data_IF_861343521506
#
_entry.id   IF_861343521506
#
_cell.length_a   1.000
_cell.length_b   1.000
_cell.length_c   1.000
_cell.angle_alpha   90.00
_cell.angle_beta   90.00
_cell.angle_gamma   90.00
#
_symmetry.space_group_name_H-M   'P 1'
#
loop_
_entity.id
_entity.type
_entity.pdbx_description
1 polymer ?
#
# COMPACT_ATOMS: atom_id res chain seq x y z
N UNK A 1 -18.35 0.17 7.26
CA UNK A 1 -16.79 0.99 7.57
C UNK A 1 -16.00 -0.26 7.17
N UNK A 2 -15.94 -1.35 6.94
CA UNK A 2 -15.10 -2.11 6.62
C UNK A 2 -14.78 -2.10 5.04
N UNK A 3 -16.16 -2.13 4.34
CA UNK A 3 -16.23 -2.05 2.66
C UNK A 3 -15.42 -0.80 2.24
N UNK A 4 -15.59 0.41 2.68
CA UNK A 4 -15.01 1.62 2.70
C UNK A 4 -13.60 1.40 2.49
N UNK A 5 -13.04 1.07 3.25
CA UNK A 5 -11.77 0.30 3.71
C UNK A 5 -11.02 -0.15 2.77
N UNK A 6 -11.90 -0.88 1.88
CA UNK A 6 -11.64 -1.87 0.80
C UNK A 6 -11.54 -1.56 -0.21
N UNK A 7 -11.87 -0.05 -0.37
CA UNK A 7 -11.61 0.44 -2.02
C UNK A 7 -10.38 0.94 -1.62
N UNK A 8 -10.15 1.02 -3.16
CA UNK A 8 -8.42 1.45 -3.27
C UNK A 8 -8.51 2.94 -3.31
N UNK A 9 -7.37 3.27 -2.48
CA UNK A 9 -7.27 4.93 -2.73
C UNK A 9 -6.31 4.87 -1.59
N UNK A 10 -5.62 6.15 -2.09
CA UNK A 10 -3.93 6.32 -1.03
C UNK A 10 -4.68 6.47 0.44
N UNK A 11 -5.59 6.85 0.87
CA UNK A 11 -6.10 7.32 2.28
C UNK A 11 -6.32 6.03 2.83
N UNK A 12 -7.36 5.03 2.22
CA UNK A 12 -7.10 3.49 2.51
C UNK A 12 -5.97 2.59 2.78
N UNK A 13 -4.98 2.91 1.75
CA UNK A 13 -3.35 2.17 1.71
C UNK A 13 -3.19 2.62 3.09
N UNK A 14 -3.17 4.16 3.20
CA UNK A 14 -2.40 4.58 4.33
C UNK A 14 -2.95 4.09 5.79
N UNK A 15 -4.46 4.25 5.87
CA UNK A 15 -5.65 3.41 7.01
C UNK A 15 -5.28 2.26 7.15
N UNK A 16 -4.99 1.13 5.97
CA UNK A 16 -4.58 -0.22 6.50
C UNK A 16 -3.60 -0.03 6.90
N UNK A 17 -2.21 0.54 6.23
CA UNK A 17 -0.98 0.13 6.77
C UNK A 17 -0.85 0.45 8.38
N UNK A 18 -2.19 1.25 9.31
CA UNK A 18 -1.79 1.72 10.81
C UNK A 18 -2.45 0.70 11.41
N UNK A 19 -2.81 -0.72 10.89
CA UNK A 19 -3.37 -1.94 11.90
C UNK A 19 -2.81 -3.12 10.79
N UNK A 20 -2.40 -3.24 9.61
CA UNK A 20 -1.68 -3.96 8.65
C UNK A 20 -0.54 -4.23 9.54
N UNK A 21 -0.66 -6.12 9.41
CA UNK A 21 0.48 -7.25 9.76
C UNK A 21 1.87 -6.46 9.38
N UNK A 22 2.92 -6.03 9.37
CA UNK A 22 3.99 -6.49 8.62
C UNK A 22 4.65 -7.77 8.27
N UNK A 23 4.74 -8.52 7.73
CA UNK A 23 5.26 -9.86 7.62
C UNK A 23 6.19 -9.69 6.37
N UNK A 24 7.55 -9.89 7.42
CA UNK A 24 8.42 -10.21 6.12
C UNK A 24 9.07 -9.09 4.91
N UNK A 25 8.80 -7.86 5.95
CA UNK A 25 9.20 -6.38 5.29
C UNK A 25 7.78 -5.59 4.27
N UNK A 26 6.39 -6.31 4.58
CA UNK A 26 5.53 -6.33 3.75
C UNK A 26 4.01 -5.79 4.42
N UNK A 27 3.33 -4.68 4.32
CA UNK A 27 2.37 -4.83 4.77
C UNK A 27 1.60 -5.42 4.11
N UNK A 28 0.51 -6.42 4.48
CA UNK A 28 -0.59 -7.41 3.83
C UNK A 28 -1.62 -5.89 3.68
N UNK A 29 -2.17 -6.12 2.56
CA UNK A 29 -3.17 -5.31 2.56
C UNK A 29 -4.26 -5.65 1.55
N UNK A 30 -5.73 -5.04 1.73
CA UNK A 30 -7.24 -5.96 0.97
C UNK A 30 -7.53 -4.84 0.17
N UNK A 31 -7.85 -4.90 -1.34
CA UNK A 31 -8.79 -4.01 -2.02
C UNK A 31 -9.76 -5.00 -2.60
N UNK A 32 -11.07 -4.07 -3.14
CA UNK A 32 -11.69 -5.00 -4.08
C UNK A 32 -11.10 -4.71 -5.66
N UNK A 33 -11.17 -5.50 -6.41
CA UNK A 33 -10.04 -5.88 -7.70
C UNK A 33 -11.36 -5.66 -8.87
N UNK A 34 -10.99 -5.38 -9.90
CA UNK A 34 -11.83 -5.78 -11.42
C UNK A 34 -11.69 -7.20 -11.53
N UNK A 35 -11.81 -7.03 -12.67
CA UNK A 35 -11.85 -8.26 -13.80
C UNK A 35 -10.42 -8.67 -13.78
N UNK A 36 -9.48 -7.72 -14.20
CA UNK A 36 -8.05 -7.82 -14.72
C UNK A 36 -7.33 -8.53 -13.39
N UNK A 37 -7.61 -8.28 -11.85
CA UNK A 37 -7.24 -8.56 -10.64
C UNK A 37 -6.66 -7.18 -10.19
N UNK A 38 -7.02 -6.31 -10.78
CA UNK A 38 -6.54 -4.72 -10.47
C UNK A 38 -7.25 -3.72 -9.13
N UNK A 39 -6.39 -3.47 -8.61
CA UNK A 39 -7.10 -2.78 -6.85
C UNK A 39 -8.39 -1.59 -7.68
N UNK A 40 -9.59 -1.58 -7.31
CA UNK A 40 -10.80 -0.85 -7.54
C UNK A 40 -11.49 0.16 -6.73
N UNK A 41 -11.19 1.31 -7.38
CA UNK A 41 -11.86 2.70 -6.18
C UNK A 41 -13.21 2.18 -5.71
N UNK A 42 -13.88 1.23 -7.07
CA UNK A 42 -15.68 0.92 -6.13
C UNK A 42 -15.44 -0.55 -5.81
N UNK A 43 -17.21 -0.82 -4.92
CA UNK A 43 -16.83 -1.81 -4.57
C UNK A 43 -17.24 -2.71 -5.46
N UNK A 44 -16.82 -4.18 -5.83
CA UNK A 44 -16.60 -5.27 -6.87
C UNK A 44 -16.95 -6.62 -5.48
N UNK A 45 -17.26 -7.67 -6.47
CA UNK A 45 -17.52 -8.61 -6.13
C UNK A 45 -16.31 -9.59 -5.50
N UNK A 46 -15.26 -8.91 -5.70
CA UNK A 46 -14.18 -10.25 -5.29
C UNK A 46 -13.07 -8.74 -4.61
N UNK A 47 -12.30 -9.24 -3.22
CA UNK A 47 -11.18 -8.82 -2.82
C UNK A 47 -9.93 -9.91 -3.22
N UNK A 48 -8.83 -8.65 -3.96
CA UNK A 48 -7.65 -8.96 -3.60
C UNK A 48 -6.76 -8.66 -2.70
N UNK A 49 -5.46 -9.58 -2.37
CA UNK A 49 -4.48 -9.18 -1.15
C UNK A 49 -3.09 -8.79 -1.43
N UNK A 50 -2.73 -7.57 -1.42
CA UNK A 50 -1.53 -7.05 -1.92
C UNK A 50 -0.56 -6.86 -0.87
N UNK A 51 0.81 -6.63 -1.17
CA UNK A 51 2.06 -6.39 -0.73
C UNK A 51 2.38 -5.00 -0.92
N UNK A 52 2.42 -4.36 0.10
CA UNK A 52 2.89 -3.05 0.08
C UNK A 52 4.02 -2.70 0.90
N UNK A 53 5.34 -2.75 0.13
CA UNK A 53 6.74 -2.48 0.81
C UNK A 53 6.82 -0.86 1.29
N UNK A 54 7.14 -0.64 2.40
CA UNK A 54 6.77 0.39 2.84
C UNK A 54 8.50 1.03 2.23
N UNK A 55 9.76 0.34 2.38
CA UNK A 55 10.44 0.86 1.33
C UNK A 55 10.51 1.24 0.17
N UNK A 56 10.34 2.25 -0.23
CA UNK A 56 10.29 3.26 -1.57
C UNK A 56 8.14 3.20 -2.31
N UNK A 57 7.58 2.33 -1.17
CA UNK A 57 6.09 2.75 -1.33
C UNK A 57 5.75 1.83 -2.60
N UNK A 58 5.96 0.85 -3.07
CA UNK A 58 6.06 -0.37 -3.99
C UNK A 58 4.90 -1.63 -3.42
N UNK A 59 3.63 -1.12 -4.10
CA UNK A 59 2.42 -2.46 -4.21
C UNK A 59 2.76 -3.24 -4.86
N UNK A 60 2.62 -4.57 -4.25
CA UNK A 60 2.71 -5.56 -5.41
C UNK A 60 1.32 -6.44 -5.29
N UNK A 61 1.25 -7.55 -6.24
CA UNK A 61 0.02 -8.19 -6.21
C UNK A 61 0.77 -9.82 -5.40
N UNK A 62 0.07 -10.86 -5.92
CA UNK A 62 0.01 -12.20 -4.59
C UNK A 62 0.87 -13.18 -5.94
N UNK A 63 1.19 -12.07 -7.03
CA UNK A 63 2.56 -13.29 -8.00
C UNK A 63 3.18 -12.00 -7.83
N UNK A 64 3.58 -11.09 -6.73
CA UNK A 64 5.14 -10.18 -6.79
C UNK A 64 5.21 -9.29 -7.79
N UNK A 65 3.75 -9.28 -8.97
CA UNK A 65 3.97 -8.01 -9.82
C UNK A 65 3.85 -6.85 -9.44
N UNK A 66 4.10 -5.81 -9.89
CA UNK A 66 4.42 -4.35 -9.51
C UNK A 66 2.68 -3.92 -9.77
N UNK A 67 2.14 -3.61 -8.65
CA UNK A 67 0.80 -3.05 -9.10
C UNK A 67 0.89 -1.31 -8.98
N UNK A 68 1.95 -0.86 -8.55
CA UNK A 68 1.90 1.09 -8.24
C UNK A 68 2.89 1.02 -7.45
N UNK A 69 4.20 2.09 -7.94
CA UNK A 69 4.75 2.53 -6.98
C UNK A 69 4.63 4.51 -6.54
N UNK A 70 4.49 4.80 -5.44
CA UNK A 70 4.08 5.97 -4.71
C UNK A 70 5.07 6.29 -3.58
N UNK A 71 6.00 7.38 -3.76
CA UNK A 71 6.26 7.67 -2.59
C UNK A 71 5.32 7.97 -1.33
N UNK A 72 4.30 8.71 -1.92
CA UNK A 72 3.37 8.75 -0.40
C UNK A 72 2.86 7.07 0.37
N UNK A 73 3.76 6.35 0.20
CA UNK A 73 3.64 5.17 1.08
C UNK A 73 4.81 4.93 1.62
N UNK A 74 5.94 5.45 1.10
CA UNK A 74 7.20 5.41 1.38
C UNK A 74 7.45 6.16 2.62
N UNK A 75 7.83 4.89 3.74
CA UNK A 75 7.57 5.46 5.02
C UNK A 75 8.82 6.56 5.50
N UNK A 76 9.76 5.58 4.64
CA UNK A 76 11.54 6.41 4.66
C UNK A 76 11.94 7.72 4.20
N UNK A 77 10.98 7.70 2.94
CA UNK A 77 11.04 8.59 2.36
C UNK A 77 11.48 9.89 3.03
N UNK A 78 10.64 10.27 4.68
CA UNK A 78 11.10 11.43 5.22
C UNK A 78 12.70 11.55 5.72
N UNK A 79 13.04 10.18 5.97
CA UNK A 79 14.11 9.76 6.59
C UNK A 79 15.77 10.32 6.39
N UNK A 80 15.40 10.11 4.42
CA UNK A 80 16.37 10.42 3.89
C UNK A 80 16.61 11.94 3.43
N UNK A 81 15.60 12.62 4.29
CA UNK A 81 16.17 14.31 3.89
C UNK A 81 16.77 14.89 5.10
N UNK A 82 16.26 13.99 6.58
CA UNK A 82 17.16 14.43 8.04
C UNK A 82 18.32 14.33 8.07
N UNK A 83 19.30 13.02 7.07
CA UNK A 83 20.22 13.19 7.04
C UNK A 83 21.20 14.31 6.18
N UNK A 84 20.14 14.48 5.10
CA UNK A 84 20.38 15.32 4.12
C UNK A 84 21.12 16.92 4.71
N UNK A 85 20.22 17.23 5.44
CA UNK A 85 19.88 18.39 6.50
C UNK A 85 20.94 18.25 7.92
N UNK A 86 22.55 18.31 7.69
CA UNK A 86 23.84 18.14 8.47
C UNK A 86 22.77 19.19 9.78
N UNK A 87 22.71 18.78 10.87
CA UNK A 87 22.94 19.55 12.09
C UNK A 87 24.15 20.17 12.41
N UNK A 88 24.86 21.20 11.76
CA UNK A 88 25.74 21.79 12.18
C UNK A 88 25.52 22.70 13.35
#
# INVERSE_FOLDING_TARGET
MEEELLRFSPENVLRQMQTAELRHGYYVLRFYVDERGMPSEQPTGQVGVFYLSPAGGILRDSNFNIVLHSARFDRYHQMGWRYQAGEE
#
